data_IF_017979240749
#
_entry.id   IF_017979240749
#
_cell.length_a   1.000
_cell.length_b   1.000
_cell.length_c   1.000
_cell.angle_alpha   90.00
_cell.angle_beta   90.00
_cell.angle_gamma   90.00
#
_symmetry.space_group_name_H-M   'P 1'
#
loop_
_entity.id
_entity.type
_entity.pdbx_description
1 polymer ?
#
# COMPACT_ATOMS: atom_id res chain seq x y z
N UNK A 1 11.30 -4.83 13.16
CA UNK A 1 10.54 -5.10 11.73
C UNK A 1 11.32 -5.84 11.05
N UNK A 2 10.95 -6.67 10.28
CA UNK A 2 11.51 -7.69 9.32
C UNK A 2 11.60 -6.84 7.60
N UNK A 3 12.31 -6.60 6.92
CA UNK A 3 12.38 -6.06 5.40
C UNK A 3 12.82 -7.09 4.39
N UNK A 4 12.57 -7.40 3.51
CA UNK A 4 12.69 -8.40 2.74
C UNK A 4 12.61 -8.06 1.24
N UNK A 5 14.05 -8.79 0.58
CA UNK A 5 13.63 -8.26 -1.03
C UNK A 5 12.49 -9.52 -1.38
N UNK A 6 11.26 -8.64 -2.22
CA UNK A 6 10.63 -9.13 -3.14
C UNK A 6 10.75 -10.47 -3.38
N UNK A 7 9.88 -11.67 -2.89
CA UNK A 7 9.86 -13.01 -3.47
C UNK A 7 9.08 -12.98 -4.85
N UNK A 8 9.46 -12.99 -6.20
CA UNK A 8 8.26 -13.41 -7.39
C UNK A 8 8.78 -13.54 -7.97
N UNK A 9 7.83 -14.02 -9.30
CA UNK A 9 8.49 -14.57 -10.84
C UNK A 9 8.64 -13.37 -11.59
N UNK A 10 8.16 -12.17 -11.03
CA UNK A 10 7.94 -10.67 -11.50
C UNK A 10 9.69 -9.81 -11.68
N UNK A 11 9.20 -9.11 -12.74
CA UNK A 11 10.50 -8.02 -12.69
C UNK A 11 10.69 -7.26 -11.10
N UNK A 12 12.31 -7.03 -10.95
CA UNK A 12 12.34 -6.27 -9.70
C UNK A 12 12.98 -4.99 -9.61
N UNK A 13 12.66 -3.75 -9.48
CA UNK A 13 11.55 -3.82 -8.46
C UNK A 13 10.07 -3.72 -9.36
N UNK A 14 9.32 -3.87 -8.02
CA UNK A 14 7.98 -3.67 -8.27
C UNK A 14 8.02 -2.44 -9.00
N UNK A 15 7.76 -2.31 -10.33
CA UNK A 15 7.44 -0.49 -11.02
C UNK A 15 6.44 -0.42 -11.36
N UNK A 16 5.33 0.67 -11.11
CA UNK A 16 4.42 1.08 -12.41
C UNK A 16 3.12 0.80 -11.38
N UNK A 17 1.63 0.83 -12.26
CA UNK A 17 0.21 1.49 -11.48
C UNK A 17 0.21 -0.48 -11.34
N UNK A 18 -0.04 -0.87 -9.85
CA UNK A 18 -0.57 -1.55 -8.97
C UNK A 18 -1.97 -1.65 -8.50
N UNK A 19 -3.30 -2.17 -8.35
CA UNK A 19 -4.28 -2.52 -7.84
C UNK A 19 -4.18 -2.80 -6.07
N UNK A 20 -4.82 -1.71 -5.38
CA UNK A 20 -5.03 -1.98 -4.39
C UNK A 20 -6.42 -3.36 -3.92
N UNK A 21 -5.95 -4.39 -3.13
CA UNK A 21 -7.19 -5.19 -3.10
C UNK A 21 -7.02 -4.86 -1.40
N UNK A 22 -8.39 -4.25 -0.58
CA UNK A 22 -8.72 -4.27 0.55
C UNK A 22 -10.50 -4.31 1.22
N UNK A 23 -10.89 -4.88 2.24
CA UNK A 23 -12.30 -4.95 2.62
C UNK A 23 -12.82 -3.01 2.34
N UNK A 24 -11.71 -1.84 2.91
CA UNK A 24 -11.86 -0.82 2.55
C UNK A 24 -12.97 -0.11 1.29
N UNK A 25 -14.18 -0.03 1.19
CA UNK A 25 -14.52 0.52 -0.44
C UNK A 25 -13.53 1.44 -1.18
N UNK A 26 -12.73 2.43 -0.75
CA UNK A 26 -12.41 3.30 -1.13
C UNK A 26 -11.25 2.88 -1.52
N UNK A 27 -10.34 1.62 -1.05
CA UNK A 27 -9.15 1.26 -1.15
C UNK A 27 -9.17 -0.10 -2.42
N UNK A 28 -9.66 0.84 -3.51
CA UNK A 28 -9.73 -0.97 -4.47
C UNK A 28 -9.84 -0.30 -5.85
N UNK A 29 -8.63 0.38 -6.01
CA UNK A 29 -8.10 1.21 -7.46
C UNK A 29 -6.27 1.26 -7.33
N UNK A 30 -6.27 1.82 -8.30
CA UNK A 30 -4.99 1.56 -8.99
C UNK A 30 -3.43 3.34 -8.63
N UNK A 31 -2.53 2.69 -8.06
CA UNK A 31 -1.87 2.81 -7.23
C UNK A 31 -0.06 3.13 -7.90
N UNK A 32 0.88 4.28 -7.89
CA UNK A 32 2.06 3.96 -8.45
C UNK A 32 3.07 3.03 -7.42
N UNK A 33 4.06 2.86 -7.55
CA UNK A 33 4.67 1.38 -7.13
C UNK A 33 6.22 1.66 -7.91
N UNK A 34 6.72 1.99 -7.25
CA UNK A 34 8.10 1.70 -7.50
C UNK A 34 8.97 1.28 -6.05
N UNK A 35 9.43 -0.16 -5.70
CA UNK A 35 10.84 -0.84 -4.39
C UNK A 35 10.78 -2.05 -5.07
N UNK A 36 11.44 -2.51 -4.66
CA UNK A 36 12.30 -3.62 -4.55
C UNK A 36 12.19 -4.74 -3.47
N UNK A 37 11.80 -4.05 -2.10
CA UNK A 37 11.70 -4.99 -1.00
C UNK A 37 10.48 -4.43 -0.36
N UNK A 38 9.78 -5.51 1.04
CA UNK A 38 8.96 -5.20 1.32
C UNK A 38 8.55 -5.74 3.21
N UNK A 39 7.85 -4.76 3.71
CA UNK A 39 7.46 -5.68 4.94
C UNK A 39 6.92 -6.70 5.06
N UNK A 40 6.64 -8.02 6.06
CA UNK A 40 5.66 -8.72 5.96
C UNK A 40 4.36 -8.53 6.31
N UNK A 41 3.64 -9.27 5.39
CA UNK A 41 2.23 -9.07 6.21
C UNK A 41 1.85 -9.25 7.79
N UNK A 42 0.77 -8.30 8.16
CA UNK A 42 0.46 -8.02 9.48
C UNK A 42 -1.07 -8.11 9.83
N UNK A 43 -1.55 -8.04 10.99
CA UNK A 43 -3.09 -7.30 11.48
C UNK A 43 -3.21 -5.87 10.98
N UNK A 44 -2.05 -5.36 11.30
CA UNK A 44 -2.51 -4.05 10.69
C UNK A 44 -2.09 -3.33 9.13
N UNK A 45 -2.03 -4.43 8.54
CA UNK A 45 -2.39 -4.43 6.92
C UNK A 45 -3.60 -3.54 6.84
N UNK A 46 -4.19 -2.39 6.01
CA UNK A 46 -5.58 -2.33 5.45
C UNK A 46 -5.62 -2.40 4.19
N UNK A 47 -4.90 -2.15 3.24
CA UNK A 47 -4.82 -2.85 1.79
C UNK A 47 -3.27 -3.59 1.33
N UNK A 48 -3.45 -4.06 0.75
CA UNK A 48 -2.17 -4.76 -0.01
C UNK A 48 -2.46 -4.83 -1.90
N UNK A 49 -1.17 -5.02 -2.42
CA UNK A 49 -1.28 -5.11 -3.59
C UNK A 49 -0.56 -6.39 -4.07
N UNK A 50 -0.98 -7.36 -5.01
CA UNK A 50 -0.49 -8.56 -5.64
C UNK A 50 0.64 -8.83 -6.48
N UNK A 51 1.85 -9.09 -5.97
CA UNK A 51 2.99 -9.22 -6.93
C UNK A 51 3.98 -10.29 -7.13
N UNK A 52 2.93 -11.32 -7.39
CA UNK A 52 3.63 -12.92 -7.03
C UNK A 52 3.90 -13.05 -5.37
N UNK A 53 3.71 -11.94 -4.60
CA UNK A 53 3.56 -11.96 -3.35
C UNK A 53 2.73 -10.79 -2.69
N UNK A 54 1.69 -10.89 -1.84
CA UNK A 54 0.97 -10.18 -0.88
C UNK A 54 2.32 -8.98 -0.93
N UNK A 55 1.86 -7.82 -0.68
CA UNK A 55 2.75 -6.76 -0.81
C UNK A 55 2.08 -5.76 0.44
N UNK A 56 2.25 -5.48 1.28
CA UNK A 56 1.33 -4.48 2.14
C UNK A 56 1.73 -3.28 1.39
N UNK A 57 0.41 -2.26 1.30
CA UNK A 57 0.64 -1.25 0.66
C UNK A 57 -0.09 -0.26 1.59
N UNK A 58 -0.85 -0.54 2.47
CA UNK A 58 -1.06 0.24 3.78
C UNK A 58 -1.25 -0.28 4.67
N UNK A 59 -0.30 0.13 5.81
CA UNK A 59 -0.54 -0.57 7.35
C UNK A 59 -1.39 0.77 8.35
N UNK A 60 -2.00 0.37 9.30
CA UNK A 60 -2.09 1.64 10.45
C UNK A 60 -1.95 0.80 11.60
N UNK A 61 -1.74 1.40 12.37
CA UNK A 61 -1.30 0.86 14.01
C UNK A 61 -1.87 2.38 14.87
N UNK A 62 -3.14 2.69 15.52
CA UNK A 62 -3.53 3.78 16.24
C UNK A 62 -3.49 4.98 14.60
N UNK A 63 -2.56 6.15 15.56
CA UNK A 63 -2.20 7.27 14.06
C UNK A 63 -1.42 7.10 13.71
N UNK A 64 -0.79 5.94 13.65
CA UNK A 64 0.68 5.97 12.69
C UNK A 64 0.34 5.10 11.80
N UNK A 65 0.77 5.73 10.22
CA UNK A 65 0.00 5.44 9.30
C UNK A 65 1.51 5.15 7.98
N UNK A 66 1.17 3.88 7.58
CA UNK A 66 2.32 3.82 6.72
C UNK A 66 2.25 3.53 5.06
N UNK A 67 2.78 4.34 4.21
CA UNK A 67 2.18 3.67 2.96
C UNK A 67 3.15 3.38 2.14
N UNK A 68 2.83 2.32 1.39
CA UNK A 68 4.30 1.72 0.54
C UNK A 68 4.45 2.59 -0.69
N UNK A 69 3.31 2.62 -1.79
CA UNK A 69 3.22 3.43 -3.27
C UNK A 69 3.56 4.76 -2.82
N UNK A 70 3.69 5.73 -3.77
CA UNK A 70 3.72 6.86 -3.88
C UNK A 70 2.29 7.47 -3.97
N UNK A 71 1.78 8.07 -2.80
CA UNK A 71 0.42 8.59 -3.09
C UNK A 71 0.51 10.10 -4.45
N UNK A 72 1.50 10.96 -4.10
CA UNK A 72 1.77 11.84 -4.89
C UNK A 72 2.13 11.72 -6.14
N UNK A 73 2.36 10.23 -6.51
CA UNK A 73 2.49 9.78 -8.44
C UNK A 73 1.06 9.30 -8.53
N UNK A 74 0.53 8.82 -8.01
CA UNK A 74 -1.04 8.06 -7.88
C UNK A 74 -2.01 8.76 -8.49
N UNK A 75 -1.86 10.10 -9.02
CA UNK A 75 -2.86 10.95 -9.72
C UNK A 75 -3.91 11.64 -8.22
N UNK A 76 -5.22 11.46 -9.02
CA UNK A 76 -6.32 12.36 -7.97
C UNK A 76 -6.40 11.23 -6.62
N UNK A 77 -6.71 10.07 -6.90
CA UNK A 77 -6.79 9.18 -6.16
C UNK A 77 -5.96 9.27 -5.21
N UNK A 78 -4.13 9.06 -5.56
CA UNK A 78 -3.94 8.58 -4.71
C UNK A 78 -3.78 9.91 -3.32
N UNK A 79 -4.28 11.48 -4.16
CA UNK A 79 -4.27 12.45 -2.63
C UNK A 79 -5.21 12.68 -2.18
N UNK A 80 -6.34 11.72 -2.51
CA UNK A 80 -7.43 11.63 -1.49
C UNK A 80 -6.91 10.27 -0.77
N UNK A 81 -6.35 9.37 -1.34
CA UNK A 81 -6.18 8.49 0.03
C UNK A 81 -4.89 9.38 1.30
N UNK A 82 -3.98 10.30 0.48
CA UNK A 82 -3.04 11.12 1.84
C UNK A 82 -3.93 12.35 2.77
N UNK A 83 -4.76 12.46 1.63
CA UNK A 83 -5.41 13.19 2.79
C UNK A 83 -6.08 12.58 3.71
N UNK A 84 -6.98 11.50 3.25
CA UNK A 84 -7.60 10.73 4.61
C UNK A 84 -6.49 10.14 5.55
N UNK A 85 -5.34 9.80 5.05
CA UNK A 85 -4.46 9.33 6.39
C UNK A 85 -3.92 10.53 7.08
N UNK A 86 -3.83 11.88 6.79
CA UNK A 86 -3.72 12.74 7.60
C UNK A 86 -4.68 13.35 8.06
N UNK A 87 -5.81 12.96 8.12
CA UNK A 87 -6.93 13.09 8.83
C UNK A 87 -7.77 12.01 9.56
N UNK A 88 -6.88 10.83 9.62
CA UNK A 88 -6.95 9.82 10.97
C UNK A 88 -7.11 8.71 10.69
N UNK A 89 -6.47 8.41 9.20
CA UNK A 89 -6.79 7.08 8.53
C UNK A 89 -8.12 6.32 8.05
N UNK A 90 -8.03 5.11 8.21
CA UNK A 90 -9.25 4.00 7.62
C UNK A 90 -10.26 3.21 8.61
N UNK A 91 -9.50 3.69 9.74
CA UNK A 91 -10.13 2.48 11.09
C UNK A 91 -11.30 2.74 11.50
N UNK A 92 -11.73 4.31 11.29
CA UNK A 92 -12.45 4.85 12.31
C UNK A 92 -13.62 5.63 11.42
N UNK A 93 -13.91 5.28 9.91
CA UNK A 93 -14.73 5.61 8.85
C UNK A 93 -15.67 5.10 8.83
#
# INVERSE_FOLDING_TARGET
>A
GNISRIQTEYPVPHLGWNNLVSKHPMLNQDVYFVHSYQAPMSENVIAYAQYGADIPAIVQFNNYIGIQFHPEKSGTYGLQILRQAIQGGFIND
#
